data_IF_213860418008
#
_entry.id   IF_213860418008
#
_cell.length_a   1.000
_cell.length_b   1.000
_cell.length_c   1.000
_cell.angle_alpha   90.00
_cell.angle_beta   90.00
_cell.angle_gamma   90.00
#
_symmetry.space_group_name_H-M   'P 1'
#
loop_
_entity.id
_entity.type
_entity.pdbx_description
1 polymer ?
#
# COMPACT_ATOMS: atom_id res chain seq x y z
N UNK A 1 2.52 -0.33 -10.74
CA UNK A 1 3.23 0.25 -11.69
C UNK A 1 3.79 1.53 -12.20
N UNK A 2 2.79 2.38 -12.11
CA UNK A 2 2.51 3.92 -12.25
C UNK A 2 3.32 4.44 -11.62
N UNK A 3 2.79 4.14 -9.84
CA UNK A 3 3.87 5.08 -8.98
C UNK A 3 5.55 4.36 -9.31
N UNK A 4 5.77 3.32 -9.60
CA UNK A 4 7.30 3.67 -9.97
C UNK A 4 7.76 4.05 -11.34
N UNK A 5 7.14 4.57 -12.16
CA UNK A 5 7.03 5.08 -13.38
C UNK A 5 7.07 6.54 -13.02
N UNK A 6 6.18 6.82 -12.51
CA UNK A 6 5.95 8.51 -11.94
C UNK A 6 7.65 8.71 -11.00
N UNK A 7 7.78 7.91 -9.82
CA UNK A 7 9.33 7.81 -9.41
C UNK A 7 10.50 7.89 -10.06
N UNK A 8 10.32 7.10 -11.00
CA UNK A 8 11.41 7.24 -11.80
C UNK A 8 11.75 8.55 -13.47
N UNK A 9 10.84 8.90 -13.33
CA UNK A 9 10.12 10.03 -14.10
C UNK A 9 10.78 11.29 -13.62
N UNK A 10 10.78 11.53 -12.29
CA UNK A 10 11.11 12.39 -11.42
C UNK A 10 12.04 12.66 -11.02
N UNK A 11 12.58 11.26 -11.06
CA UNK A 11 14.38 11.26 -10.28
C UNK A 11 14.29 10.53 -8.71
N UNK A 12 12.60 10.04 -8.16
CA UNK A 12 13.06 10.05 -6.42
C UNK A 12 12.73 8.47 -6.32
N UNK A 13 12.99 7.75 -5.18
CA UNK A 13 12.91 6.54 -4.89
C UNK A 13 11.69 6.09 -4.53
N UNK A 14 11.65 4.80 -4.78
CA UNK A 14 9.75 4.20 -4.63
C UNK A 14 10.02 3.61 -2.92
N UNK A 15 8.68 4.21 -1.92
CA UNK A 15 8.40 3.83 -0.68
C UNK A 15 7.21 2.90 -0.78
N UNK A 16 6.86 2.03 -0.54
CA UNK A 16 5.93 1.15 -0.25
C UNK A 16 5.63 1.19 0.98
N UNK A 17 4.15 1.83 1.65
CA UNK A 17 3.92 1.50 2.75
C UNK A 17 2.38 0.65 2.96
N UNK A 18 2.73 -0.27 3.86
CA UNK A 18 1.81 -0.89 4.35
C UNK A 18 1.10 -0.58 5.74
N UNK A 19 -0.06 0.15 6.56
CA UNK A 19 -0.71 0.44 7.55
C UNK A 19 -1.20 -0.61 7.99
N UNK A 20 -1.04 -0.95 9.19
CA UNK A 20 -1.84 -1.91 10.17
C UNK A 20 -2.28 -1.12 10.94
N UNK A 21 -3.77 -1.23 10.93
CA UNK A 21 -4.64 -0.46 11.84
C UNK A 21 -4.56 -0.75 13.56
N UNK A 22 -4.52 0.16 14.84
CA UNK A 22 -4.38 -0.19 16.33
C UNK A 22 -5.82 -0.59 16.26
N UNK A 23 -5.67 -1.75 17.59
CA UNK A 23 -7.06 -2.68 18.02
C UNK A 23 -7.30 -1.19 18.57
N UNK A 24 -8.43 -0.70 17.58
CA UNK A 24 -9.80 0.35 18.65
C UNK A 24 -10.66 -0.82 19.34
N UNK A 25 -11.15 -0.41 20.33
CA UNK A 25 -12.17 -0.75 21.31
C UNK A 25 -13.63 -1.79 20.50
N UNK A 26 -14.30 -1.38 19.22
CA UNK A 26 -14.90 -2.24 18.46
C UNK A 26 -14.29 -3.66 18.32
N UNK A 27 -13.04 -4.20 18.59
CA UNK A 27 -12.21 -5.48 18.57
C UNK A 27 -12.61 -6.33 19.50
N UNK A 28 -13.24 -5.36 20.66
CA UNK A 28 -12.87 -5.76 22.04
C UNK A 28 -13.19 -7.39 22.36
N UNK A 29 -14.56 -8.08 21.51
CA UNK A 29 -15.39 -8.97 21.72
C UNK A 29 -14.92 -10.13 21.19
N UNK A 30 -13.08 -10.04 20.60
CA UNK A 30 -12.80 -11.19 19.95
C UNK A 30 -11.90 -12.03 20.71
N UNK A 31 -12.02 -13.35 20.90
CA UNK A 31 -11.45 -14.09 21.63
C UNK A 31 -9.79 -14.59 21.24
N UNK A 32 -8.86 -14.28 22.27
CA UNK A 32 -7.71 -14.58 21.62
C UNK A 32 -7.01 -12.76 21.08
N UNK A 33 -6.04 -12.27 21.68
CA UNK A 33 -5.02 -11.44 21.14
C UNK A 33 -4.64 -12.20 19.62
N UNK A 34 -5.06 -11.57 18.45
CA UNK A 34 -4.44 -12.17 17.32
C UNK A 34 -2.88 -11.80 17.77
N UNK A 35 -1.69 -12.96 17.32
CA UNK A 35 -0.49 -12.49 17.05
C UNK A 35 -0.71 -11.30 16.35
N UNK A 36 0.23 -10.24 16.81
CA UNK A 36 0.25 -9.26 16.17
C UNK A 36 1.72 -9.19 15.90
N UNK A 37 2.69 -9.87 16.27
CA UNK A 37 3.80 -10.03 15.54
C UNK A 37 3.79 -10.85 14.52
N UNK A 38 3.29 -11.88 14.44
CA UNK A 38 2.59 -13.21 13.49
C UNK A 38 2.05 -11.86 12.29
N UNK A 39 1.18 -11.31 12.45
CA UNK A 39 0.27 -10.47 11.40
C UNK A 39 1.43 -9.45 11.08
N UNK A 40 2.67 -8.60 11.39
CA UNK A 40 3.54 -7.62 11.06
C UNK A 40 4.23 -8.39 9.86
N UNK A 41 4.75 -9.83 10.67
CA UNK A 41 5.52 -10.66 10.11
C UNK A 41 5.27 -11.17 8.94
N UNK A 42 3.45 -11.48 8.88
CA UNK A 42 3.41 -11.80 7.58
C UNK A 42 3.52 -10.68 6.40
N UNK A 43 2.94 -9.35 6.89
CA UNK A 43 2.69 -8.36 5.91
C UNK A 43 4.18 -8.12 5.74
N UNK A 44 4.79 -8.20 6.01
CA UNK A 44 6.28 -7.89 5.82
C UNK A 44 6.45 -8.61 4.96
N UNK A 45 6.56 -9.98 4.83
CA UNK A 45 6.84 -10.94 3.83
C UNK A 45 6.05 -10.70 2.46
N UNK A 46 4.81 -9.98 2.73
CA UNK A 46 3.85 -10.20 1.32
C UNK A 46 4.89 -8.49 0.32
N UNK A 47 4.71 -7.37 1.82
CA UNK A 47 5.75 -6.39 1.13
C UNK A 47 6.64 -6.67 0.27
N UNK A 48 7.97 -7.26 1.03
CA UNK A 48 8.72 -7.49 0.18
C UNK A 48 8.79 -8.59 -0.86
N UNK A 49 7.99 -9.22 -1.03
CA UNK A 49 8.02 -9.98 -2.39
C UNK A 49 7.33 -9.07 -3.40
N UNK A 50 6.45 -7.77 -2.86
CA UNK A 50 6.14 -6.74 -3.67
C UNK A 50 6.75 -5.74 -3.97
N UNK A 51 7.88 -5.28 -3.33
CA UNK A 51 9.46 -4.67 -3.36
C UNK A 51 10.08 -5.67 -4.47
N UNK A 52 10.17 -6.79 -4.13
CA UNK A 52 11.34 -7.61 -5.59
C UNK A 52 10.86 -7.69 -6.69
N UNK A 53 9.28 -7.70 -6.58
CA UNK A 53 8.13 -7.51 -7.84
C UNK A 53 8.27 -6.49 -8.52
N UNK A 54 8.52 -5.28 -7.72
CA UNK A 54 8.34 -4.30 -8.47
C UNK A 54 10.53 -3.47 -8.93
N UNK A 55 10.87 -4.49 -8.30
CA UNK A 55 12.71 -4.06 -8.27
C UNK A 55 13.12 -4.59 -9.81
N UNK A 56 12.22 -6.10 -10.21
CA UNK A 56 12.72 -6.40 -11.05
C UNK A 56 12.81 -5.95 -12.35
N UNK A 57 11.27 -4.98 -12.39
CA UNK A 57 10.28 -4.45 -13.50
C UNK A 57 11.26 -3.31 -13.68
N UNK A 58 12.25 -2.65 -12.44
CA UNK A 58 12.55 -1.35 -12.62
C UNK A 58 13.76 -1.30 -11.45
N UNK A 59 15.07 -2.07 -12.55
CA UNK A 59 16.14 -2.62 -11.81
C UNK A 59 16.61 -1.53 -11.14
N UNK A 60 16.83 0.18 -11.86
CA UNK A 60 17.33 1.02 -11.05
C UNK A 60 16.90 2.13 -10.51
N UNK A 61 15.37 1.71 -9.82
CA UNK A 61 14.59 2.30 -9.16
C UNK A 61 14.96 1.84 -7.98
N UNK A 62 15.43 2.95 -7.19
CA UNK A 62 15.70 2.53 -5.24
C UNK A 62 13.95 2.43 -4.83
N UNK A 63 13.65 0.91 -4.33
CA UNK A 63 12.53 0.58 -3.64
C UNK A 63 12.54 0.04 -2.53
N UNK A 64 11.99 0.89 -1.26
CA UNK A 64 11.85 0.50 0.20
C UNK A 64 10.26 -0.09 0.58
N UNK A 65 10.38 -0.81 1.81
CA UNK A 65 9.00 -1.02 1.75
C UNK A 65 8.94 -1.24 3.69
N UNK A 66 7.76 -0.53 3.86
CA UNK A 66 7.60 -0.03 5.44
C UNK A 66 6.24 -0.77 5.49
N UNK A 67 6.07 -1.55 7.04
CA UNK A 67 5.10 -1.64 7.82
C UNK A 67 5.21 -0.94 8.61
N UNK A 68 3.85 -0.36 9.00
CA UNK A 68 3.34 1.07 9.61
C UNK A 68 2.37 0.29 10.51
N UNK A 69 2.75 0.97 12.01
CA UNK A 69 1.52 0.72 12.95
C UNK A 69 0.63 1.98 13.34
N UNK A 70 -0.43 1.96 12.95
CA UNK A 70 -1.64 3.62 13.32
C UNK A 70 -2.72 2.98 12.12
N UNK A 71 -3.49 4.36 12.26
CA UNK A 71 -4.88 3.87 11.43
C UNK A 71 -4.56 4.55 9.90
N UNK A 72 -5.32 3.24 8.94
CA UNK A 72 -4.30 3.96 7.85
C UNK A 72 -4.56 5.46 6.60
N UNK A 73 -5.74 6.26 6.84
CA UNK A 73 -5.76 7.45 7.10
C UNK A 73 -4.77 8.20 7.33
N UNK A 74 -4.14 8.40 8.68
CA UNK A 74 -3.40 8.94 9.61
C UNK A 74 -1.87 8.39 8.96
N UNK A 75 -1.70 7.43 8.66
CA UNK A 75 -0.37 7.45 8.12
C UNK A 75 0.08 7.65 7.17
N UNK A 76 -1.31 7.48 5.84
CA UNK A 76 -1.14 8.29 4.74
C UNK A 76 -0.58 9.87 4.65
N UNK A 77 -1.70 10.46 5.34
CA UNK A 77 -1.74 11.51 5.68
C UNK A 77 -0.17 11.89 5.97
N UNK A 78 0.25 11.84 6.81
CA UNK A 78 1.95 11.89 7.59
C UNK A 78 3.02 11.54 6.10
N UNK A 79 3.10 10.31 5.89
CA UNK A 79 3.67 9.83 4.80
C UNK A 79 3.58 11.41 3.30
N UNK A 80 2.46 12.05 3.17
CA UNK A 80 1.71 13.06 2.08
C UNK A 80 3.05 14.38 2.46
N UNK A 81 3.41 14.31 4.00
CA UNK A 81 4.04 15.55 4.61
C UNK A 81 5.41 15.54 3.72
N UNK A 82 5.79 14.04 3.40
CA UNK A 82 7.30 14.37 3.38
C UNK A 82 7.71 13.54 2.18
N UNK A 83 6.72 12.71 1.34
CA UNK A 83 6.77 12.44 0.15
C UNK A 83 6.53 13.93 -1.26
N UNK A 84 7.15 13.74 -2.04
CA UNK A 84 6.85 14.76 -3.53
C UNK A 84 5.27 13.86 -4.05
N UNK A 85 5.32 13.00 -3.70
CA UNK A 85 3.80 12.25 -4.31
C UNK A 85 3.40 11.28 -3.43
N UNK A 86 2.43 10.95 -3.01
CA UNK A 86 1.55 9.92 -2.41
C UNK A 86 0.88 8.97 -3.63
N UNK A 87 1.06 8.05 -4.13
CA UNK A 87 -0.13 7.20 -5.20
C UNK A 87 -0.48 6.29 -4.61
N UNK A 88 -2.02 6.43 -4.60
CA UNK A 88 -3.07 5.72 -4.01
C UNK A 88 -3.51 5.08 -4.93
N UNK A 89 -4.60 3.45 -4.94
CA UNK A 89 -5.57 2.62 -5.76
C UNK A 89 -6.37 3.42 -5.42
N UNK A 90 -7.19 3.04 -6.28
CA UNK A 90 -9.17 4.05 -5.97
C UNK A 90 -9.69 3.02 -5.10
N UNK A 91 -9.39 1.99 -4.95
CA UNK A 91 -10.26 0.80 -3.95
C UNK A 91 -8.63 -0.61 -3.97
N UNK A 92 -9.57 -0.76 -2.26
CA UNK A 92 -8.53 -2.01 -1.93
C UNK A 92 -9.43 -3.59 -2.50
N UNK A 93 -8.86 -4.69 -2.68
CA UNK A 93 -9.06 -5.41 -3.03
C UNK A 93 -10.26 -6.44 -2.01
N UNK A 94 -10.52 -6.16 -1.31
CA UNK A 94 -11.70 -6.46 -0.11
C UNK A 94 -13.33 -6.53 -0.31
N UNK A 95 -13.40 -5.90 -1.48
CA UNK A 95 -15.00 -6.71 -1.70
C UNK A 95 -16.13 -5.55 -1.83
N UNK A 96 -16.17 -4.82 -1.81
CA UNK A 96 -17.04 -3.30 -1.94
C UNK A 96 -17.49 -3.05 -3.41
N UNK A 97 -18.04 -4.19 -4.27
CA UNK A 97 -18.05 -3.89 -5.36
C UNK A 97 -19.38 -2.89 -6.08
N UNK A 98 -18.72 -1.99 -5.84
CA UNK A 98 -20.24 -0.64 -6.24
C UNK A 98 -19.83 0.99 -5.84
N UNK A 99 -18.62 0.76 -5.00
CA UNK A 99 -18.14 2.33 -5.17
C UNK A 99 -16.82 2.99 -5.86
N UNK A 100 -17.05 4.29 -6.02
CA UNK A 100 -15.72 4.56 -6.79
C UNK A 100 -14.58 4.94 -6.31
N UNK A 101 -14.72 4.85 -4.73
CA UNK A 101 -13.12 5.25 -4.25
C UNK A 101 -13.30 4.52 -2.52
N UNK A 102 -12.19 4.02 -2.19
CA UNK A 102 -12.28 3.44 -0.99
C UNK A 102 -11.94 4.56 0.10
N UNK A 103 -12.75 3.84 1.43
CA UNK A 103 -12.66 4.85 2.73
C UNK A 103 -11.40 5.67 2.86
N UNK A 104 -10.27 4.68 2.61
CA UNK A 104 -8.76 5.06 3.11
C UNK A 104 -8.56 5.98 1.30
N UNK A 105 -8.58 6.03 0.58
CA UNK A 105 -7.95 6.75 -0.77
C UNK A 105 -9.09 7.97 -0.32
N UNK A 106 -10.37 8.08 -0.39
CA UNK A 106 -10.97 9.31 0.08
C UNK A 106 -10.60 10.17 1.41
N UNK A 107 -10.59 9.29 2.24
CA UNK A 107 -10.13 10.12 3.88
C UNK A 107 -8.20 11.17 3.67
N UNK A 108 -7.83 9.92 2.91
CA UNK A 108 -6.00 10.75 2.57
C UNK A 108 -6.64 12.18 1.30
N UNK A 109 -7.49 11.81 0.59
CA UNK A 109 -7.92 13.08 -0.91
C UNK A 109 -7.92 14.51 0.51
N UNK A 110 -8.79 14.01 1.26
CA UNK A 110 -9.21 15.51 1.96
C UNK A 110 -8.81 15.95 2.86
N UNK A 111 -7.35 15.54 3.57
CA UNK A 111 -6.97 15.53 4.88
C UNK A 111 -4.78 15.46 3.91
N UNK A 112 -5.11 15.12 3.03
CA UNK A 112 -3.21 15.30 2.83
C UNK A 112 -2.69 16.55 2.93
N UNK A 113 -1.66 16.76 2.95
CA UNK A 113 -0.53 18.01 3.07
C UNK A 113 0.54 18.22 1.92
N UNK A 114 0.03 17.12 1.11
CA UNK A 114 1.29 16.94 -0.49
C UNK A 114 0.33 16.56 -1.21
N UNK A 115 1.24 16.17 -2.65
CA UNK A 115 0.39 15.71 -3.23
C UNK A 115 -0.01 14.42 -3.50
N UNK A 116 -1.30 14.09 -4.17
CA UNK A 116 -2.12 12.43 -4.14
C UNK A 116 -2.35 12.43 -5.43
N UNK A 117 -1.90 11.37 -5.63
CA UNK A 117 -2.24 10.91 -7.13
C UNK A 117 -3.06 9.69 -7.18
N UNK A 118 -4.76 9.52 -7.10
CA UNK A 118 -5.21 8.19 -7.40
C UNK A 118 -5.22 7.55 -8.68
N UNK A 119 -5.06 6.44 -8.78
CA UNK A 119 -4.44 5.40 -9.86
C UNK A 119 -5.75 4.52 -9.96
N UNK A 120 -6.65 4.20 -10.90
CA UNK A 120 -7.76 3.24 -11.05
C UNK A 120 -6.99 2.16 -11.35
N UNK A 121 -7.66 0.64 -10.96
CA UNK A 121 -6.95 -0.78 -12.00
C UNK A 121 -6.76 -0.13 -13.08
N UNK A 122 -5.85 -0.82 -13.89
CA UNK A 122 -5.58 -0.81 -15.05
C UNK A 122 -4.90 -1.88 -15.60
N UNK A 123 -5.17 -2.70 -16.43
CA UNK A 123 -4.88 -3.67 -16.96
C UNK A 123 -3.27 -3.84 -17.72
N UNK A 124 -2.28 -4.15 -16.80
CA UNK A 124 -0.93 -4.22 -16.85
C UNK A 124 -0.58 -5.46 -17.02
N UNK A 125 0.36 -5.84 -18.07
CA UNK A 125 0.19 -7.23 -18.37
C UNK A 125 1.89 -7.71 -17.56
N UNK A 126 2.29 -6.81 -16.67
CA UNK A 126 3.42 -7.09 -15.79
C UNK A 126 2.68 -7.41 -14.46
N UNK A 127 1.61 -7.27 -14.63
CA UNK A 127 0.55 -7.81 -13.23
C UNK A 127 0.65 -9.47 -13.24
N UNK A 128 1.03 -9.98 -14.70
CA UNK A 128 0.86 -11.29 -14.45
C UNK A 128 1.59 -12.20 -13.95
N UNK A 129 3.17 -11.66 -14.14
CA UNK A 129 3.91 -12.58 -13.51
C UNK A 129 4.20 -12.32 -11.45
N UNK A 130 3.36 -11.78 -11.35
CA UNK A 130 3.18 -11.27 -9.75
C UNK A 130 2.93 -12.38 -8.57
N UNK A 131 2.28 -13.20 -9.67
CA UNK A 131 2.22 -14.66 -8.49
C UNK A 131 3.36 -15.35 -8.39
N UNK A 132 4.77 -15.16 -8.93
CA UNK A 132 5.85 -15.88 -9.15
C UNK A 132 7.02 -15.39 -7.73
N UNK A 133 6.53 -14.22 -7.14
CA UNK A 133 7.20 -13.34 -6.26
C UNK A 133 6.58 -13.73 -5.07
N UNK A 134 5.74 -14.82 -4.60
CA UNK A 134 5.26 -15.06 -3.05
C UNK A 134 4.43 -13.97 -2.85
N UNK A 135 3.30 -14.53 -2.09
CA UNK A 135 2.84 -13.95 -1.33
C UNK A 135 2.22 -12.70 -1.42
N UNK A 136 1.20 -11.66 -1.51
CA UNK A 136 1.49 -10.16 -2.10
C UNK A 136 0.14 -9.61 -1.70
N UNK A 137 0.34 -8.68 -0.58
CA UNK A 137 -0.11 -8.02 -0.48
C UNK A 137 -2.24 -7.92 -1.53
N UNK A 138 -3.10 -8.54 -1.18
CA UNK A 138 -4.34 -8.33 -2.66
C UNK A 138 -4.11 -9.85 -3.24
N UNK A 139 -3.03 -11.30 -2.94
CA UNK A 139 -4.21 -11.98 -3.36
C UNK A 139 -4.26 -12.82 -2.77
N UNK A 140 -5.85 -12.76 -2.08
CA UNK A 140 -6.55 -13.71 -1.81
C UNK A 140 -7.85 -14.01 -2.05
#
# INVERSE_FOLDING_TARGET
MVAAEQAIRNGFALRLVCAVPPYNGAMAWLPAPLDRQGLFADIEVQLAAGQAWIQSHFPELKVSADVLDGPPIEVLIGASKVSELVVLGTRGHSGFAGMLLGSTTDGVLHHAKGPVMVVKDQDDLRLTNRADFGPLLGNV
#
